data_IF_609376307362
#
_entry.id   IF_609376307362
#
_cell.length_a   1.000
_cell.length_b   1.000
_cell.length_c   1.000
_cell.angle_alpha   90.00
_cell.angle_beta   90.00
_cell.angle_gamma   90.00
#
_symmetry.space_group_name_H-M   'P 1'
#
loop_
_entity.id
_entity.type
_entity.pdbx_description
1 polymer ?
#
# COMPACT_ATOMS: atom_id res chain seq x y z
N UNK A 1 29.89 -21.99 9.16
CA UNK A 1 30.40 -21.00 10.03
C UNK A 1 29.15 -19.44 9.68
N UNK A 2 28.94 -19.76 10.71
CA UNK A 2 27.38 -18.64 10.76
C UNK A 2 28.09 -17.23 11.44
N UNK A 3 28.22 -16.34 10.33
CA UNK A 3 28.32 -15.24 11.10
C UNK A 3 27.52 -14.73 11.62
N UNK A 4 27.67 -14.39 12.95
CA UNK A 4 26.89 -13.14 13.77
C UNK A 4 27.04 -12.06 13.52
N UNK A 5 26.72 -11.29 12.38
CA UNK A 5 27.03 -9.95 12.26
C UNK A 5 25.83 -9.20 13.67
N UNK A 6 26.53 -8.50 14.19
CA UNK A 6 25.95 -7.84 15.44
C UNK A 6 26.01 -6.17 14.71
N UNK A 7 24.66 -6.52 14.28
CA UNK A 7 23.96 -5.20 13.87
C UNK A 7 23.80 -4.32 14.47
N UNK A 8 24.61 -2.96 14.64
CA UNK A 8 24.69 -1.89 15.60
C UNK A 8 23.07 -1.19 14.96
N UNK A 9 22.61 -0.64 16.18
CA UNK A 9 20.93 0.55 15.58
C UNK A 9 21.74 1.34 14.99
N UNK A 10 21.31 2.04 13.61
CA UNK A 10 21.47 3.03 13.08
C UNK A 10 21.47 4.50 13.70
N UNK A 11 20.09 4.23 14.73
CA UNK A 11 19.64 5.69 15.43
C UNK A 11 20.61 5.76 16.51
N UNK A 12 20.35 4.54 17.01
CA UNK A 12 20.98 5.21 18.79
C UNK A 12 22.78 4.38 18.85
N UNK A 13 22.73 3.76 17.86
CA UNK A 13 24.34 3.33 18.10
C UNK A 13 24.52 1.97 19.05
N UNK A 14 23.44 1.66 20.00
CA UNK A 14 23.62 -0.04 20.39
C UNK A 14 23.73 -1.24 19.50
N UNK A 15 24.02 -2.07 20.17
CA UNK A 15 23.65 -3.27 19.66
C UNK A 15 22.73 -4.31 20.17
N UNK A 16 21.90 -3.49 19.89
CA UNK A 16 20.19 -4.04 20.48
C UNK A 16 18.81 -3.82 19.61
N UNK A 17 19.49 -4.50 17.74
CA UNK A 17 18.75 -4.83 17.33
C UNK A 17 18.71 -6.55 17.71
N UNK A 18 17.34 -6.94 17.37
CA UNK A 18 16.80 -8.32 17.46
C UNK A 18 15.85 -8.55 15.79
N UNK A 19 15.65 -9.32 15.65
CA UNK A 19 14.47 -10.32 14.52
C UNK A 19 13.32 -10.20 15.00
N UNK A 20 12.25 -9.46 14.28
CA UNK A 20 11.03 -9.38 15.16
C UNK A 20 9.98 -9.81 13.48
N UNK A 21 8.69 -9.57 14.22
CA UNK A 21 7.60 -9.23 13.13
C UNK A 21 7.14 -7.86 13.51
N UNK A 22 7.35 -6.75 12.24
CA UNK A 22 6.20 -5.26 12.36
C UNK A 22 5.05 -5.56 11.69
N UNK A 23 3.91 -4.65 12.14
CA UNK A 23 3.09 -4.13 11.42
C UNK A 23 3.43 -2.74 10.39
N UNK A 24 3.74 -3.17 9.40
CA UNK A 24 3.67 -1.42 8.64
C UNK A 24 1.89 -1.23 7.91
N UNK A 25 1.97 0.35 8.05
CA UNK A 25 0.88 0.92 7.65
C UNK A 25 1.31 1.78 6.06
N UNK A 26 0.51 1.78 5.11
CA UNK A 26 0.50 2.48 3.92
C UNK A 26 -0.46 3.44 3.57
N UNK A 27 -0.66 4.23 3.42
CA UNK A 27 -1.88 5.60 3.30
C UNK A 27 -1.64 5.27 1.70
N UNK A 28 -2.78 4.77 0.69
CA UNK A 28 -2.99 5.13 -0.81
C UNK A 28 -4.12 5.88 -1.07
N UNK A 29 -4.05 6.77 -1.52
CA UNK A 29 -5.28 7.05 -2.50
C UNK A 29 -6.56 6.71 -1.85
N UNK A 30 -7.14 7.64 -0.65
CA UNK A 30 -8.21 7.18 0.51
C UNK A 30 -8.12 5.65 1.34
N UNK A 31 -6.71 4.94 1.18
CA UNK A 31 -7.17 3.63 1.70
C UNK A 31 -6.35 3.43 2.42
N UNK A 32 -5.77 2.39 3.74
CA UNK A 32 -4.57 2.35 4.13
C UNK A 32 -4.69 0.81 3.95
N UNK A 33 -3.27 0.49 3.59
CA UNK A 33 -3.20 -0.45 3.16
C UNK A 33 -2.10 -1.33 4.83
N UNK A 34 -2.22 -2.17 5.49
CA UNK A 34 -1.90 -2.83 6.54
C UNK A 34 -1.02 -4.09 6.28
N UNK A 35 0.15 -4.09 6.29
CA UNK A 35 1.02 -5.02 6.16
C UNK A 35 1.55 -5.80 7.42
N UNK A 36 0.68 -7.11 7.92
CA UNK A 36 1.39 -7.61 9.04
C UNK A 36 2.18 -8.64 9.29
N UNK A 37 2.84 -8.80 10.07
CA UNK A 37 3.93 -9.63 9.88
C UNK A 37 5.24 -10.06 9.13
N UNK A 38 5.44 -8.61 9.48
CA UNK A 38 6.26 -8.26 8.30
C UNK A 38 7.85 -8.17 8.82
N UNK A 39 8.58 -8.96 8.51
CA UNK A 39 10.10 -9.47 9.05
C UNK A 39 11.22 -7.98 9.06
N UNK A 40 11.37 -8.03 10.42
CA UNK A 40 12.07 -6.60 10.39
C UNK A 40 13.29 -7.23 12.01
N UNK A 41 13.86 -5.86 11.90
CA UNK A 41 15.00 -5.84 12.92
C UNK A 41 14.67 -4.76 13.88
N UNK A 42 14.19 -4.55 15.16
CA UNK A 42 13.89 -4.10 15.77
C UNK A 42 14.88 -3.78 16.87
N UNK A 43 15.35 -2.50 17.19
CA UNK A 43 15.78 -2.41 18.53
C UNK A 43 15.23 -2.02 19.52
N UNK A 44 15.68 -3.21 20.60
CA UNK A 44 15.17 -3.11 21.60
C UNK A 44 14.98 -1.82 22.53
N UNK A 45 16.30 -0.88 22.39
CA UNK A 45 16.61 0.09 23.34
C UNK A 45 15.70 1.64 22.83
N UNK A 46 15.60 1.79 21.16
CA UNK A 46 14.62 2.70 20.47
C UNK A 46 13.63 2.94 19.88
N UNK A 47 13.08 1.07 19.75
CA UNK A 47 11.95 1.00 18.52
C UNK A 47 12.38 1.00 17.65
N UNK A 48 13.47 1.53 16.62
CA UNK A 48 13.68 1.94 15.57
C UNK A 48 13.66 0.25 14.83
N UNK A 49 12.99 0.26 13.84
CA UNK A 49 12.46 -1.04 12.92
C UNK A 49 13.46 -0.56 11.40
N UNK A 50 14.02 -2.22 11.14
CA UNK A 50 15.01 -2.13 9.54
C UNK A 50 14.24 -2.97 8.89
N UNK A 51 13.93 -2.80 8.00
CA UNK A 51 13.26 -3.99 7.10
C UNK A 51 14.28 -4.11 6.32
N UNK A 52 14.97 -5.57 5.90
CA UNK A 52 15.92 -5.94 4.88
C UNK A 52 15.38 -6.12 3.46
N UNK A 53 16.53 -5.24 2.83
CA UNK A 53 16.33 -5.68 1.12
C UNK A 53 15.88 -6.10 0.49
N UNK A 54 15.61 -7.69 0.99
CA UNK A 54 14.68 -8.90 -0.02
C UNK A 54 13.23 -8.20 0.62
N UNK A 55 12.84 -8.13 1.94
CA UNK A 55 11.47 -7.58 2.51
C UNK A 55 10.84 -6.17 1.81
N UNK A 56 11.72 -5.71 1.53
CA UNK A 56 11.70 -4.39 1.02
C UNK A 56 11.04 -3.87 -0.39
N UNK A 57 11.97 -5.36 -1.06
CA UNK A 57 11.47 -5.28 -2.35
C UNK A 57 10.11 -6.18 -2.68
N UNK A 58 10.21 -6.83 -1.99
CA UNK A 58 8.67 -7.70 -2.04
C UNK A 58 7.60 -6.89 -1.69
N UNK A 59 7.89 -6.10 -0.27
CA UNK A 59 6.31 -5.09 -0.12
C UNK A 59 6.48 -3.94 -1.28
N UNK A 60 7.66 -3.62 -1.89
CA UNK A 60 7.43 -2.64 -3.00
C UNK A 60 6.72 -3.78 -4.18
N UNK A 61 6.85 -4.61 -4.43
CA UNK A 61 6.16 -5.06 -5.47
C UNK A 61 4.50 -5.72 -4.80
N UNK A 62 4.11 -5.81 -3.86
CA UNK A 62 2.47 -5.94 -3.41
C UNK A 62 2.00 -4.14 -3.70
N UNK A 63 2.91 -3.28 -3.53
CA UNK A 63 2.20 -1.72 -3.19
C UNK A 63 1.52 -1.63 -4.91
N UNK A 64 2.94 -2.15 -5.37
CA UNK A 64 2.99 -1.56 -6.88
C UNK A 64 1.30 -2.38 -7.54
N UNK A 65 1.58 -3.72 -7.02
CA UNK A 65 0.29 -4.44 -7.88
C UNK A 65 -0.88 -4.18 -6.98
N UNK A 66 -1.30 -3.71 -5.38
CA UNK A 66 -2.81 -3.16 -5.12
C UNK A 66 -3.11 -2.11 -5.78
N UNK A 67 -1.35 -0.83 -6.34
CA UNK A 67 -1.84 0.18 -6.81
C UNK A 67 -2.47 0.07 -8.13
N UNK A 68 -1.94 -1.02 -8.77
CA UNK A 68 -2.49 -0.85 -10.09
C UNK A 68 -4.46 -1.90 -9.96
N UNK A 69 -4.15 -2.01 -9.02
CA UNK A 69 -5.70 -2.70 -8.78
C UNK A 69 -6.30 -1.98 -8.92
N UNK A 70 -6.26 -1.00 -7.98
CA UNK A 70 -6.63 0.23 -7.86
C UNK A 70 -7.50 1.36 -8.69
N UNK A 71 -6.29 1.84 -9.25
CA UNK A 71 -6.58 2.60 -10.41
C UNK A 71 -7.43 2.00 -11.19
N UNK A 72 -7.42 0.64 -11.69
CA UNK A 72 -8.33 -0.12 -12.33
C UNK A 72 -9.42 0.01 -12.07
N UNK A 73 -10.20 -0.21 -10.81
CA UNK A 73 -11.40 -0.26 -10.03
C UNK A 73 -11.63 1.22 -9.96
N UNK A 74 -11.21 2.40 -9.65
CA UNK A 74 -11.42 3.81 -10.42
C UNK A 74 -11.70 3.74 -11.58
N UNK A 75 -11.62 3.41 -12.57
CA UNK A 75 -11.74 3.56 -14.20
C UNK A 75 -12.85 2.58 -14.31
N UNK A 76 -13.28 1.47 -13.67
CA UNK A 76 -14.04 1.12 -14.04
C UNK A 76 -15.54 1.62 -13.59
N UNK A 77 -15.33 2.39 -12.28
CA UNK A 77 -16.65 3.08 -11.69
C UNK A 77 -16.81 4.36 -12.17
N UNK A 78 -15.89 5.04 -13.06
CA UNK A 78 -15.79 6.44 -13.95
C UNK A 78 -16.94 5.99 -14.85
N UNK A 79 -15.96 4.96 -15.50
CA UNK A 79 -17.07 4.54 -16.78
C UNK A 79 -18.74 3.94 -16.73
N UNK A 80 -18.87 3.40 -15.40
CA UNK A 80 -20.45 2.64 -15.24
C UNK A 80 -20.93 4.28 -15.61
N UNK A 81 -20.44 5.39 -14.34
CA UNK A 81 -21.16 6.75 -14.32
C UNK A 81 -21.22 7.69 -15.09
N UNK A 82 -20.34 7.73 -16.38
CA UNK A 82 -20.54 8.23 -17.32
C UNK A 82 -21.77 7.64 -18.29
N UNK A 83 -21.23 6.44 -18.38
CA UNK A 83 -22.97 5.79 -19.12
C UNK A 83 -24.35 5.53 -18.59
N UNK A 84 -24.03 6.40 -16.85
CA UNK A 84 -25.45 6.70 -16.87
C UNK A 84 -25.84 7.93 -16.59
N UNK A 85 -25.12 8.49 -17.01
CA UNK A 85 -25.12 10.02 -17.49
C UNK A 85 -25.64 10.41 -18.88
N UNK A 86 -24.64 9.56 -20.22
CA UNK A 86 -25.15 9.43 -21.08
C UNK A 86 -27.08 8.80 -21.43
N UNK A 87 -27.30 8.24 -20.43
CA UNK A 87 -28.34 7.46 -21.22
C UNK A 87 -29.59 8.52 -20.32
N UNK A 88 -29.11 9.36 -19.14
CA UNK A 88 -30.34 10.53 -18.47
C UNK A 88 -30.21 11.20 -19.68
N UNK A 89 -29.49 11.84 -20.65
CA UNK A 89 -29.28 12.78 -21.72
C UNK A 89 -29.69 12.55 -22.61
N UNK A 90 -29.83 11.40 -22.86
CA UNK A 90 -30.11 10.68 -24.07
C UNK A 90 -32.10 10.33 -24.12
N UNK A 91 -32.25 10.06 -22.76
CA UNK A 91 -33.82 10.49 -22.31
C UNK A 91 -34.48 11.43 -21.91
N UNK A 92 -33.89 12.36 -21.57
CA UNK A 92 -34.19 13.74 -21.30
C UNK A 92 -34.25 14.49 -22.83
N UNK A 93 -33.43 14.25 -23.85
CA UNK A 93 -33.49 14.52 -25.27
C UNK A 93 -34.58 14.50 -25.81
N UNK A 94 -35.01 12.73 -26.10
CA UNK A 94 -36.22 12.54 -26.01
C UNK A 94 -37.61 13.39 -25.61
N UNK A 95 -37.92 13.28 -24.83
CA UNK A 95 -38.80 14.14 -23.80
C UNK A 95 -39.18 15.50 -24.90
N UNK A 96 -38.03 16.14 -25.03
CA UNK A 96 -37.77 17.70 -25.72
C UNK A 96 -37.95 17.22 -27.08
N UNK A 97 -38.09 16.23 -27.51
CA UNK A 97 -38.61 16.23 -28.85
C UNK A 97 -39.99 16.19 -29.17
N UNK A 98 -40.10 15.31 -28.59
CA UNK A 98 -41.84 14.73 -28.63
C UNK A 98 -43.17 15.81 -27.69
N UNK A 99 -42.48 16.85 -27.25
CA UNK A 99 -43.18 17.80 -26.69
C UNK A 99 -43.76 19.32 -27.20
#
# INVERSE_FOLDING_TARGET
MDIEFILSCPECGLQTMEESTVTLAYPQEGVILRMVNVPALVCSNCGKQLVTGDVAHQISNILQQVGNHVALQHVSQDIRQLRAQVSQVQSASVELIYA
#
